data_IF_695102604221
#
_entry.id   IF_695102604221
#
_cell.length_a   1.000
_cell.length_b   1.000
_cell.length_c   1.000
_cell.angle_alpha   90.00
_cell.angle_beta   90.00
_cell.angle_gamma   90.00
#
_symmetry.space_group_name_H-M   'P 1'
#
loop_
_entity.id
_entity.type
_entity.pdbx_description
1 polymer ?
#
# COMPACT_ATOMS: atom_id res chain seq x y z
N UNK A 1 9.62 -13.36 -24.93
CA UNK A 1 10.34 -13.73 -23.24
C UNK A 1 10.59 -15.09 -23.35
N UNK A 2 11.45 -15.11 -22.56
CA UNK A 2 11.88 -16.31 -22.43
C UNK A 2 11.92 -16.60 -20.65
N UNK A 3 11.89 -17.84 -20.21
CA UNK A 3 11.56 -17.98 -18.75
C UNK A 3 12.88 -17.43 -17.78
N UNK A 4 13.82 -17.11 -18.32
CA UNK A 4 15.03 -16.76 -17.81
C UNK A 4 14.91 -14.85 -17.61
N UNK A 5 14.70 -14.76 -18.96
CA UNK A 5 14.43 -13.09 -19.20
C UNK A 5 13.22 -12.77 -17.58
N UNK A 6 12.25 -13.46 -17.92
CA UNK A 6 11.32 -12.96 -16.46
C UNK A 6 11.40 -13.13 -14.99
N UNK A 7 12.29 -14.06 -14.88
CA UNK A 7 13.24 -14.08 -13.61
C UNK A 7 13.95 -13.04 -13.04
N UNK A 8 14.97 -12.60 -14.39
CA UNK A 8 15.82 -12.13 -13.96
C UNK A 8 15.23 -10.66 -13.96
N UNK A 9 14.07 -10.24 -14.35
CA UNK A 9 13.16 -8.76 -14.45
C UNK A 9 12.72 -9.00 -13.35
N UNK A 10 12.11 -10.24 -12.52
CA UNK A 10 11.18 -10.39 -11.26
C UNK A 10 12.44 -9.87 -10.00
N UNK A 11 13.78 -10.44 -10.27
CA UNK A 11 14.75 -10.66 -8.85
C UNK A 11 15.18 -8.79 -9.54
N UNK A 12 15.23 -8.45 -10.59
CA UNK A 12 15.60 -7.02 -10.25
C UNK A 12 14.36 -6.05 -9.73
N UNK A 13 13.60 -6.00 -10.10
CA UNK A 13 12.17 -5.80 -9.93
C UNK A 13 12.00 -5.44 -8.05
N UNK A 14 12.13 -7.12 -7.81
CA UNK A 14 12.38 -7.18 -6.40
C UNK A 14 13.34 -6.30 -5.71
N UNK A 15 14.68 -6.67 -6.28
CA UNK A 15 15.69 -6.02 -5.45
C UNK A 15 15.28 -4.06 -5.64
N UNK A 16 15.15 -3.75 -6.87
CA UNK A 16 14.89 -2.35 -6.17
C UNK A 16 14.24 -1.75 -5.74
N UNK A 17 13.07 -2.43 -5.25
CA UNK A 17 11.66 -2.05 -4.33
C UNK A 17 12.64 -2.55 -3.00
N UNK A 18 13.27 -3.17 -2.69
CA UNK A 18 13.80 -3.91 -1.62
C UNK A 18 14.90 -2.79 -0.74
N UNK A 19 15.89 -2.12 -1.89
CA UNK A 19 16.62 -1.20 -1.53
C UNK A 19 16.31 0.26 -1.00
N UNK A 20 14.61 0.49 -1.37
CA UNK A 20 14.11 1.92 -0.86
C UNK A 20 12.53 1.36 -0.14
N UNK A 21 12.41 0.26 0.53
CA UNK A 21 11.47 -0.75 0.96
C UNK A 21 10.80 0.72 2.33
N UNK A 22 11.29 0.99 2.94
CA UNK A 22 11.27 1.34 3.93
C UNK A 22 11.28 2.91 4.22
N UNK A 23 11.80 3.67 2.70
CA UNK A 23 11.24 4.70 2.31
C UNK A 23 9.99 5.37 1.23
N UNK A 24 9.46 3.89 0.84
CA UNK A 24 8.78 3.90 0.05
C UNK A 24 7.34 4.15 -0.06
N UNK A 25 6.94 5.12 -0.90
CA UNK A 25 5.70 5.28 -0.21
C UNK A 25 4.26 4.71 -1.15
N UNK A 26 3.06 4.77 -0.65
CA UNK A 26 1.82 4.06 -1.31
C UNK A 26 2.02 3.89 -2.77
N UNK A 27 1.74 4.82 -3.43
CA UNK A 27 1.67 4.57 -4.67
C UNK A 27 3.44 3.89 -5.59
N UNK A 28 4.34 4.16 -5.25
CA UNK A 28 5.28 3.03 -5.41
C UNK A 28 5.50 1.53 -5.05
N UNK A 29 4.52 1.31 -3.52
CA UNK A 29 4.39 -0.03 -3.91
C UNK A 29 3.50 -0.85 -4.76
N UNK A 30 2.21 0.44 -5.13
CA UNK A 30 1.36 -0.28 -5.93
C UNK A 30 1.86 -0.21 -7.34
N UNK A 31 2.66 0.52 -7.64
CA UNK A 31 3.39 0.46 -9.01
C UNK A 31 3.72 -1.14 -8.73
N UNK A 32 4.71 -1.16 -7.92
CA UNK A 32 5.60 -2.09 -7.90
C UNK A 32 4.80 -3.45 -7.70
N UNK A 33 2.95 -4.01 -7.45
CA UNK A 33 2.82 -5.20 -7.61
C UNK A 33 2.19 -5.10 -8.99
N UNK A 34 1.81 -3.80 -9.83
CA UNK A 34 1.35 -3.81 -11.06
C UNK A 34 2.19 -4.29 -11.89
N UNK A 35 3.52 -4.22 -11.79
CA UNK A 35 4.78 -4.25 -13.11
C UNK A 35 5.21 -5.96 -12.51
N UNK A 36 5.07 -6.03 -11.11
CA UNK A 36 5.34 -7.79 -10.60
C UNK A 36 4.29 -8.61 -10.98
N UNK A 37 2.97 -8.27 -11.17
CA UNK A 37 1.91 -9.05 -12.09
C UNK A 37 2.32 -9.06 -13.17
N UNK A 38 1.97 -8.33 -14.05
CA UNK A 38 2.93 -8.11 -15.72
C UNK A 38 3.87 -9.45 -15.74
N UNK A 39 4.52 -9.50 -15.05
CA UNK A 39 6.24 -10.46 -14.99
C UNK A 39 5.53 -11.90 -14.58
N UNK A 40 4.86 -12.13 -13.33
CA UNK A 40 3.96 -13.23 -13.26
C UNK A 40 3.65 -13.65 -14.18
N UNK A 41 2.42 -12.96 -14.74
CA UNK A 41 2.05 -13.52 -15.75
C UNK A 41 2.33 -14.05 -16.59
N UNK A 42 3.57 -13.54 -17.06
CA UNK A 42 4.30 -14.63 -18.27
C UNK A 42 5.46 -15.18 -18.07
N UNK A 43 5.71 -15.20 -16.62
CA UNK A 43 6.40 -16.84 -15.86
C UNK A 43 5.09 -17.95 -16.23
N UNK A 44 3.89 -17.48 -15.66
CA UNK A 44 2.78 -18.99 -15.65
C UNK A 44 2.64 -19.26 -17.00
N UNK A 45 2.53 -18.32 -18.03
CA UNK A 45 2.41 -18.95 -19.31
C UNK A 45 3.19 -19.80 -20.38
N UNK A 46 4.85 -19.16 -19.74
CA UNK A 46 6.06 -19.94 -19.85
C UNK A 46 6.03 -21.75 -19.59
N UNK A 47 5.81 -21.07 -17.81
CA UNK A 47 5.82 -22.57 -16.74
C UNK A 47 4.76 -23.66 -17.51
N UNK A 48 3.40 -22.90 -18.00
CA UNK A 48 2.40 -23.90 -18.61
C UNK A 48 2.89 -24.74 -19.94
N UNK A 49 4.14 -24.09 -20.52
CA UNK A 49 4.91 -24.91 -21.41
C UNK A 49 5.33 -25.90 -21.02
N UNK A 50 6.61 -25.03 -20.12
CA UNK A 50 7.78 -26.29 -19.92
C UNK A 50 7.64 -26.14 -17.95
N UNK A 51 7.70 -27.23 -17.48
CA UNK A 51 7.97 -27.06 -16.04
C UNK A 51 8.58 -26.44 -15.74
N UNK A 52 8.90 -25.76 -14.13
CA UNK A 52 10.41 -25.38 -13.56
C UNK A 52 11.13 -26.56 -13.59
N UNK A 53 12.40 -25.94 -13.74
CA UNK A 53 13.61 -26.53 -13.43
C UNK A 53 13.46 -26.27 -11.79
N UNK A 54 14.86 -27.47 -11.42
CA UNK A 54 15.76 -27.12 -10.12
C UNK A 54 15.68 -25.83 -9.28
N UNK A 55 16.68 -25.38 -10.50
CA UNK A 55 17.16 -24.32 -10.36
C UNK A 55 16.63 -23.26 -10.27
N UNK A 56 15.54 -22.92 -11.36
CA UNK A 56 14.37 -21.68 -11.22
C UNK A 56 13.92 -21.95 -10.03
N UNK A 57 12.92 -23.23 -9.51
CA UNK A 57 12.32 -23.41 -8.51
C UNK A 57 12.90 -22.78 -7.09
N UNK A 58 14.22 -22.72 -7.20
CA UNK A 58 15.03 -22.20 -6.21
C UNK A 58 15.20 -20.68 -6.15
N UNK A 59 15.20 -19.86 -7.53
CA UNK A 59 15.30 -18.81 -7.66
C UNK A 59 13.70 -18.02 -7.19
N UNK A 60 12.51 -18.91 -7.43
CA UNK A 60 11.55 -18.59 -6.65
C UNK A 60 11.04 -18.38 -5.21
N UNK A 61 11.86 -19.46 -4.55
CA UNK A 61 12.05 -19.19 -3.26
C UNK A 61 12.59 -18.47 -2.59
N UNK A 62 13.90 -17.80 -3.10
CA UNK A 62 14.52 -16.72 -2.61
C UNK A 62 13.85 -15.19 -2.86
N UNK A 63 12.73 -15.32 -4.01
CA UNK A 63 12.43 -14.30 -4.10
C UNK A 63 10.99 -14.17 -3.03
N UNK A 64 10.46 -15.17 -3.07
CA UNK A 64 9.57 -15.23 -1.82
C UNK A 64 9.65 -14.99 -0.43
N UNK A 65 11.03 -15.31 -0.25
CA UNK A 65 11.55 -14.65 1.15
C UNK A 65 11.50 -12.93 1.56
N UNK A 66 11.32 -12.57 0.03
CA UNK A 66 11.20 -10.72 0.61
C UNK A 66 9.73 -10.45 0.84
N UNK A 67 8.76 -11.60 0.12
CA UNK A 67 7.17 -11.14 0.45
C UNK A 67 7.36 -10.49 1.62
N UNK A 68 7.51 -11.36 2.48
CA UNK A 68 6.85 -11.23 3.85
C UNK A 68 7.34 -9.78 4.54
N UNK A 69 8.35 -9.15 3.61
CA UNK A 69 8.63 -7.81 4.40
C UNK A 69 8.07 -6.55 3.75
N UNK A 70 7.68 -7.08 2.43
CA UNK A 70 6.95 -5.96 1.81
C UNK A 70 5.76 -5.91 1.88
N UNK A 71 4.77 -7.13 2.41
CA UNK A 71 3.70 -7.33 3.33
C UNK A 71 3.50 -6.49 4.67
N UNK A 72 4.86 -6.41 5.33
CA UNK A 72 5.04 -6.10 6.29
C UNK A 72 4.66 -4.36 6.35
N UNK A 73 5.70 -4.17 5.15
CA UNK A 73 5.62 -2.46 5.02
C UNK A 73 4.40 -1.84 4.27
N UNK A 74 3.94 -2.77 3.77
CA UNK A 74 2.41 -2.48 3.36
C UNK A 74 1.19 -2.26 4.55
N UNK A 75 1.63 -3.04 5.32
CA UNK A 75 0.52 -3.21 6.61
C UNK A 75 0.74 -1.71 7.37
N UNK A 76 1.91 -1.46 7.85
CA UNK A 76 2.51 -0.23 8.40
C UNK A 76 1.92 0.91 7.59
N UNK A 77 1.82 1.56 6.23
CA UNK A 77 0.98 1.94 5.44
C UNK A 77 -0.02 2.23 5.61
N UNK A 78 -0.82 1.24 5.91
CA UNK A 78 -2.47 0.90 5.66
C UNK A 78 -3.08 1.33 6.75
N UNK A 79 -1.94 0.85 8.44
CA UNK A 79 -2.28 1.17 9.45
C UNK A 79 -2.34 2.92 9.74
N UNK A 80 -1.60 3.30 9.48
CA UNK A 80 -1.02 4.86 9.26
C UNK A 80 -2.62 5.18 8.93
N UNK A 81 -2.36 4.85 7.76
CA UNK A 81 -3.77 6.27 7.14
C UNK A 81 -4.84 5.54 7.52
N UNK A 82 -4.81 4.51 8.42
CA UNK A 82 -6.24 4.38 9.52
C UNK A 82 -6.37 5.17 10.62
N UNK A 83 -4.92 5.36 10.86
CA UNK A 83 -4.98 6.37 12.19
C UNK A 83 -5.01 7.60 12.08
N UNK A 84 -4.78 8.44 10.70
CA UNK A 84 -4.75 9.50 10.63
C UNK A 84 -6.65 9.29 10.11
N UNK A 85 -6.79 9.23 9.08
CA UNK A 85 -8.45 9.00 8.79
C UNK A 85 -9.74 9.06 11.12
N UNK A 86 -8.93 8.25 11.82
CA UNK A 86 -9.54 8.23 12.89
C UNK A 86 -9.39 9.76 13.28
N UNK A 87 -7.86 10.19 13.53
CA UNK A 87 -7.52 11.81 14.37
C UNK A 87 -8.13 12.56 13.71
N UNK A 88 -8.36 12.31 12.08
CA UNK A 88 -9.59 13.46 11.61
C UNK A 88 -10.79 13.54 12.48
N UNK A 89 -10.77 12.14 11.95
CA UNK A 89 -12.64 12.01 13.16
C UNK A 89 -13.13 12.72 14.17
N UNK A 90 -12.07 12.44 15.40
CA UNK A 90 -12.04 13.02 16.38
C UNK A 90 -11.96 14.37 16.70
N UNK A 91 -10.66 14.79 16.05
CA UNK A 91 -11.30 16.52 15.48
C UNK A 91 -12.41 17.01 15.23
N UNK A 92 -12.97 16.53 14.59
CA UNK A 92 -14.01 16.81 14.15
C UNK A 92 -15.43 17.13 15.10
N UNK A 93 -15.82 15.82 16.18
CA UNK A 93 -16.41 15.49 17.22
C UNK A 93 -15.62 16.43 18.17
N UNK A 94 -14.49 17.04 18.37
CA UNK A 94 -14.60 17.85 19.36
C UNK A 94 -14.65 19.15 18.71
N UNK A 95 -14.27 19.57 17.90
CA UNK A 95 -14.69 20.83 17.35
C UNK A 95 -16.17 20.94 17.33
N UNK A 96 -17.24 20.26 16.83
CA UNK A 96 -18.42 20.16 17.22
C UNK A 96 -18.97 20.32 18.33
N UNK A 97 -18.33 19.63 19.50
CA UNK A 97 -18.29 20.18 20.92
C UNK A 97 -18.35 21.23 21.59
N UNK A 98 -17.10 22.26 20.73
CA UNK A 98 -16.94 23.36 21.83
C UNK A 98 -18.04 24.23 20.67
N UNK A 99 -18.43 24.37 19.28
CA UNK A 99 -19.25 24.60 18.43
C UNK A 99 -20.69 24.86 19.46
N UNK A 100 -20.77 23.89 19.76
CA UNK A 100 -22.33 23.38 19.88
C UNK A 100 -22.63 23.93 21.61
N UNK A 101 -21.58 24.66 22.28
CA UNK A 101 -21.82 25.21 23.36
C UNK A 101 -21.37 26.87 23.12
N UNK A 102 -21.78 27.71 22.11
CA UNK A 102 -21.48 28.70 21.68
C UNK A 102 -23.13 29.11 20.79
N UNK A 103 -23.96 29.04 21.57
CA UNK A 103 -25.13 30.03 21.42
C UNK A 103 -25.42 30.86 22.26
N UNK A 104 -24.62 31.78 21.74
CA UNK A 104 -24.75 33.53 22.05
C UNK A 104 -26.49 33.63 21.79
N UNK A 105 -27.30 33.35 23.09
CA UNK A 105 -28.74 34.12 23.57
C UNK A 105 -28.97 35.05 22.31
N UNK A 106 -28.84 35.25 20.83
CA UNK A 106 -29.49 36.33 20.29
C UNK A 106 -30.84 36.53 20.20
N UNK A 107 -31.11 36.78 21.71
CA UNK A 107 -32.35 37.69 21.83
C UNK A 107 -31.96 39.09 21.69
N UNK A 108 -31.60 39.76 20.69
CA UNK A 108 -32.08 40.59 20.38
C UNK A 108 -33.19 41.44 19.58
N UNK A 109 -34.19 41.93 20.90
CA UNK A 109 -35.10 43.37 20.91
C UNK A 109 -36.09 43.13 19.59
N UNK A 110 -37.18 42.92 20.03
CA UNK A 110 -38.29 43.91 19.41
C UNK A 110 -38.72 44.79 20.84
N UNK A 111 -38.23 45.71 20.35
CA UNK A 111 -39.20 47.05 21.67
C UNK A 111 -40.44 47.41 20.03
N UNK A 112 -41.73 46.55 20.77
CA UNK A 112 -42.82 48.08 20.84
C UNK A 112 -43.77 48.16 22.53
N UNK A 113 -43.45 49.33 22.92
CA UNK A 113 -44.82 49.80 22.61
C UNK A 113 -43.60 51.46 23.87
#
# INVERSE_FOLDING_TARGET
MDKSSYLTQLQQLTSNIMDVLYEAEYEQLEAFVEERQVIINGLVEQFSLQPASVTEKIEIEQLLGNDNEIVARMNVLRLEAQDWLHKRGQAKTQRNAYESGYTPDSFLMDKKK
#
